data_IF_724854184412
#
_entry.id   IF_724854184412
#
_cell.length_a   1.000
_cell.length_b   1.000
_cell.length_c   1.000
_cell.angle_alpha   90.00
_cell.angle_beta   90.00
_cell.angle_gamma   90.00
#
_symmetry.space_group_name_H-M   'P 1'
#
loop_
_entity.id
_entity.type
_entity.pdbx_description
1 polymer ?
#
# COMPACT_ATOMS: atom_id res chain seq x y z
N UNK A 1 17.18 30.85 -10.24
CA UNK A 1 16.86 29.98 -8.41
C UNK A 1 15.41 29.47 -8.54
N UNK A 2 15.39 28.35 -8.70
CA UNK A 2 14.45 27.30 -8.72
C UNK A 2 14.59 26.22 -7.79
N UNK A 3 14.70 26.03 -6.47
CA UNK A 3 14.58 25.01 -5.49
C UNK A 3 13.92 23.99 -5.47
N UNK A 4 13.71 23.05 -6.53
CA UNK A 4 12.68 21.72 -6.71
C UNK A 4 13.28 21.02 -5.32
N UNK A 5 12.95 21.03 -4.56
CA UNK A 5 13.13 20.17 -3.21
C UNK A 5 12.51 18.66 -3.67
N UNK A 6 13.74 18.15 -4.11
CA UNK A 6 13.18 16.48 -3.76
C UNK A 6 12.80 16.18 -2.40
N UNK A 7 11.52 15.93 -2.78
CA UNK A 7 11.23 15.06 -1.62
C UNK A 7 11.86 13.46 -1.31
N UNK A 8 13.09 13.57 -0.60
CA UNK A 8 13.91 12.87 -0.46
C UNK A 8 13.06 11.21 -0.29
N UNK A 9 13.04 10.80 -0.73
CA UNK A 9 12.53 9.40 -0.58
C UNK A 9 13.47 8.72 0.25
N UNK A 10 13.19 8.97 1.78
CA UNK A 10 14.24 8.15 3.22
C UNK A 10 13.96 6.90 2.55
N UNK A 11 14.95 6.40 2.35
CA UNK A 11 15.35 5.13 2.18
C UNK A 11 15.34 4.05 3.62
N UNK A 12 13.54 3.58 3.71
CA UNK A 12 12.76 3.11 4.83
C UNK A 12 13.87 1.29 3.93
N UNK A 13 14.76 1.16 4.74
CA UNK A 13 16.06 0.33 4.80
C UNK A 13 15.50 -0.60 4.04
N UNK A 14 15.49 -0.94 2.77
CA UNK A 14 14.78 -2.38 2.09
C UNK A 14 15.00 -3.64 2.84
N UNK A 15 13.72 -4.12 3.04
CA UNK A 15 13.96 -5.25 3.84
C UNK A 15 14.02 -6.34 2.73
N UNK A 16 15.22 -6.39 2.23
CA UNK A 16 15.62 -7.17 0.86
C UNK A 16 15.05 -8.94 1.06
N UNK A 17 13.81 -9.04 -0.05
CA UNK A 17 12.68 -10.17 -0.47
C UNK A 17 11.80 -9.95 0.69
N UNK A 18 11.43 -8.99 1.08
CA UNK A 18 10.08 -9.00 1.88
C UNK A 18 9.00 -8.51 0.77
N UNK A 19 7.76 -8.90 0.81
CA UNK A 19 6.48 -8.34 0.46
C UNK A 19 5.46 -8.02 1.25
N UNK A 20 4.54 -6.93 1.22
CA UNK A 20 2.92 -7.25 1.33
C UNK A 20 2.30 -7.57 0.37
N UNK A 21 1.36 -8.05 0.99
CA UNK A 21 0.22 -8.76 0.53
C UNK A 21 -1.09 -7.66 0.49
N UNK A 22 -1.26 -7.12 -0.79
CA UNK A 22 -2.12 -6.15 -1.18
C UNK A 22 -3.68 -6.24 -1.65
N UNK A 23 -3.73 -7.21 -2.34
CA UNK A 23 -5.01 -8.69 -2.95
C UNK A 23 -4.65 -10.05 -2.64
N UNK A 24 -5.33 -10.53 -2.01
CA UNK A 24 -5.68 -11.81 -1.27
C UNK A 24 -6.58 -12.81 -2.05
N UNK A 25 -6.37 -12.86 -2.98
CA UNK A 25 -7.97 -14.15 -3.86
C UNK A 25 -7.72 -15.36 -3.60
N UNK A 26 -8.81 -16.81 -3.93
CA UNK A 26 -8.39 -17.73 -3.95
C UNK A 26 -7.81 -18.49 -4.29
N UNK A 27 -7.25 -18.22 -5.53
CA UNK A 27 -5.80 -18.86 -6.34
C UNK A 27 -4.87 -17.96 -6.43
N UNK A 28 -4.79 -16.84 -6.48
CA UNK A 28 -3.91 -15.90 -6.58
C UNK A 28 -3.50 -14.93 -5.78
N UNK A 29 -2.70 -14.40 -5.39
CA UNK A 29 -2.12 -12.85 -4.88
C UNK A 29 -1.47 -11.86 -5.40
N UNK A 30 -1.76 -10.38 -5.07
CA UNK A 30 -1.18 -8.83 -5.60
C UNK A 30 -0.37 -9.18 -4.07
N UNK A 31 1.01 -9.24 -4.25
CA UNK A 31 2.19 -8.77 -3.20
C UNK A 31 2.95 -7.34 -3.78
N UNK A 32 3.21 -6.58 -3.54
CA UNK A 32 4.29 -5.36 -3.12
C UNK A 32 5.69 -5.21 -2.40
N UNK A 33 6.97 -5.38 -3.68
CA UNK A 33 8.09 -5.48 -2.56
C UNK A 33 8.06 -4.38 -1.31
N UNK A 34 8.38 -4.73 -0.20
CA UNK A 34 8.90 -3.73 1.03
C UNK A 34 9.62 -2.63 0.68
N UNK A 35 9.80 -1.18 0.64
CA UNK A 35 10.68 -0.62 -0.09
C UNK A 35 10.65 0.26 -0.95
N UNK A 36 8.99 -0.40 -1.88
CA UNK A 36 8.39 0.30 -3.03
C UNK A 36 9.15 -0.76 -4.43
N UNK A 37 8.06 -0.92 -5.69
CA UNK A 37 8.88 -1.62 -6.26
C UNK A 37 7.00 -1.86 -7.06
N UNK A 38 6.98 -2.46 -8.03
CA UNK A 38 6.13 -2.74 -8.98
C UNK A 38 5.21 -3.56 -7.97
N UNK A 39 3.91 -4.15 -8.02
CA UNK A 39 3.24 -5.47 -7.61
C UNK A 39 3.06 -6.41 -9.22
N UNK A 40 3.27 -7.27 -7.97
CA UNK A 40 3.47 -8.83 -8.78
C UNK A 40 2.27 -9.90 -8.51
N UNK A 41 1.79 -10.60 -9.59
CA UNK A 41 0.85 -11.78 -9.53
C UNK A 41 1.63 -13.22 -9.12
N UNK A 42 1.21 -13.54 -8.06
CA UNK A 42 1.79 -15.13 -7.51
C UNK A 42 0.98 -15.86 -6.99
N UNK A 43 0.88 -17.32 -7.40
CA UNK A 43 0.30 -17.90 -6.77
C UNK A 43 -0.06 -17.90 -5.32
N UNK A 44 -1.10 -18.51 -5.15
CA UNK A 44 -1.48 -17.84 -3.25
C UNK A 44 -1.27 -19.02 -2.34
N UNK A 45 -0.97 -20.12 -3.08
CA UNK A 45 -0.08 -21.35 -2.46
C UNK A 45 1.53 -21.32 -2.38
N UNK A 46 2.20 -20.26 -2.95
CA UNK A 46 3.08 -19.41 -1.99
C UNK A 46 3.34 -18.67 -0.68
N UNK A 47 2.16 -18.58 -0.75
CA UNK A 47 1.81 -18.06 0.67
C UNK A 47 1.56 -18.48 1.88
N UNK A 48 2.20 -18.23 3.13
CA UNK A 48 1.79 -19.08 3.93
C UNK A 48 0.31 -18.96 4.18
N UNK A 49 -0.40 -20.17 4.72
CA UNK A 49 -1.65 -20.19 4.88
C UNK A 49 -2.47 -19.02 6.07
N UNK A 50 -1.70 -18.72 6.48
CA UNK A 50 -2.48 -17.60 7.57
C UNK A 50 -2.33 -16.24 7.43
N UNK A 51 -1.80 -16.09 5.87
CA UNK A 51 -1.61 -14.13 5.99
C UNK A 51 -2.94 -13.86 5.47
N UNK A 52 -2.67 -12.46 5.82
CA UNK A 52 -4.02 -11.82 5.50
C UNK A 52 -3.68 -10.37 4.52
N UNK A 53 -4.77 -9.55 3.51
CA UNK A 53 -4.25 -8.78 3.02
C UNK A 53 -3.66 -7.53 3.70
N UNK A 54 -2.70 -6.77 3.64
CA UNK A 54 -2.41 -6.20 4.65
C UNK A 54 -0.65 -6.66 5.46
N UNK A 55 -1.04 -7.98 5.28
CA UNK A 55 0.43 -8.67 5.99
C UNK A 55 1.51 -8.89 5.24
N UNK A 56 2.98 -8.87 5.90
CA UNK A 56 4.26 -8.68 5.60
C UNK A 56 4.67 -10.28 5.35
N UNK A 57 5.34 -10.60 4.39
CA UNK A 57 5.99 -11.53 4.38
C UNK A 57 7.32 -11.83 3.77
N UNK A 58 8.10 -12.16 4.55
CA UNK A 58 9.94 -12.61 4.60
C UNK A 58 10.01 -13.93 4.83
N UNK A 59 10.39 -14.03 3.52
CA UNK A 59 11.53 -15.69 3.38
C UNK A 59 10.17 -16.20 3.85
N UNK A 60 9.19 -16.23 2.80
CA UNK A 60 8.04 -17.34 3.32
C UNK A 60 7.24 -17.04 4.42
N UNK A 61 7.58 -16.75 5.51
CA UNK A 61 7.24 -16.58 6.90
C UNK A 61 6.37 -15.13 6.98
N UNK A 62 4.99 -14.88 7.33
CA UNK A 62 5.04 -14.07 8.07
C UNK A 62 5.55 -12.80 9.20
N UNK A 63 5.60 -11.72 8.93
CA UNK A 63 6.70 -10.65 9.51
C UNK A 63 6.00 -9.71 10.29
N UNK A 64 5.45 -10.33 11.30
CA UNK A 64 3.98 -9.10 12.41
C UNK A 64 4.78 -8.16 13.16
N UNK A 65 6.61 -8.19 13.05
CA UNK A 65 7.00 -7.27 13.63
C UNK A 65 7.08 -5.71 12.68
N UNK A 66 7.66 -7.04 11.60
CA UNK A 66 7.87 -5.73 10.52
C UNK A 66 6.59 -4.89 9.77
N UNK A 67 5.45 -5.60 10.10
CA UNK A 67 3.90 -5.44 9.54
C UNK A 67 3.49 -4.41 10.59
N UNK A 68 3.69 -4.82 11.97
CA UNK A 68 3.52 -3.53 13.01
C UNK A 68 4.07 -2.31 12.62
N UNK A 69 5.40 -2.30 12.71
CA UNK A 69 6.15 -1.04 12.39
C UNK A 69 5.88 -0.20 11.19
N UNK A 70 5.35 -0.96 9.88
CA UNK A 70 5.23 0.02 9.08
C UNK A 70 3.64 0.32 9.06
N UNK A 71 3.00 -0.31 9.71
CA UNK A 71 1.34 0.09 9.86
C UNK A 71 1.57 1.15 10.90
N UNK A 72 2.15 1.18 11.92
CA UNK A 72 2.36 2.59 12.96
C UNK A 72 2.90 3.82 12.18
N UNK A 73 4.59 3.14 11.13
CA UNK A 73 4.64 4.40 10.56
C UNK A 73 3.80 5.43 9.46
N UNK A 74 2.85 4.69 8.98
CA UNK A 74 1.77 5.08 7.88
C UNK A 74 0.75 5.68 9.07
N UNK A 75 0.18 5.10 10.20
CA UNK A 75 -0.66 6.46 10.78
C UNK A 75 -0.22 7.13 11.28
N UNK A 76 1.29 7.52 11.93
CA UNK A 76 2.00 8.57 12.25
C UNK A 76 2.07 9.62 10.87
N UNK A 77 2.42 8.87 9.67
CA UNK A 77 1.98 9.82 8.60
C UNK A 77 0.79 10.22 7.89
N UNK A 78 -0.22 9.16 8.17
CA UNK A 78 -1.73 10.06 8.20
C UNK A 78 -2.11 11.20 9.03
N UNK A 79 -1.87 11.02 9.90
CA UNK A 79 -1.47 11.59 11.08
C UNK A 79 -1.52 13.14 11.08
N UNK A 80 -0.07 13.42 10.35
CA UNK A 80 0.97 14.52 9.80
C UNK A 80 0.53 14.93 8.64
N UNK A 81 -0.32 14.34 8.01
CA UNK A 81 -1.20 14.65 6.35
C UNK A 81 -2.35 14.75 6.27
N UNK A 82 -3.24 14.66 7.58
CA UNK A 82 -4.47 14.92 7.91
C UNK A 82 -4.78 16.17 7.46
N UNK A 83 -5.67 16.63 6.27
CA UNK A 83 -6.27 17.74 6.37
C UNK A 83 -8.23 17.79 6.72
N UNK A 84 -8.37 18.36 7.08
CA UNK A 84 -10.03 18.41 7.44
C UNK A 84 -10.96 18.93 6.43
N UNK A 85 -12.01 17.63 6.52
CA UNK A 85 -12.61 17.77 5.53
C UNK A 85 -13.62 19.27 5.33
N UNK A 86 -13.92 19.90 4.38
CA UNK A 86 -14.41 21.05 4.59
C UNK A 86 -16.40 20.96 4.62
N UNK A 87 -16.60 21.95 5.71
CA UNK A 87 -18.19 21.72 5.82
C UNK A 87 -18.78 21.60 4.33
N UNK A 88 -20.01 20.76 4.67
CA UNK A 88 -20.81 20.34 3.36
C UNK A 88 -20.36 19.51 2.03
N UNK A 89 -18.64 19.40 2.35
CA UNK A 89 -18.05 17.89 0.92
C UNK A 89 -18.75 16.47 1.92
N UNK A 90 -19.23 15.85 1.08
CA UNK A 90 -20.27 14.69 1.53
C UNK A 90 -19.13 13.49 0.69
N UNK A 91 -17.65 12.73 1.97
CA UNK A 91 -17.26 11.98 1.08
C UNK A 91 -17.48 10.78 1.09
N UNK A 92 -18.52 10.47 1.76
CA UNK A 92 -19.91 9.13 1.97
C UNK A 92 -20.64 8.69 0.86
N UNK A 93 -21.07 9.65 0.18
CA UNK A 93 -22.06 9.48 -0.84
C UNK A 93 -20.77 9.25 -2.20
N UNK A 94 -20.51 7.71 -2.36
CA UNK A 94 -19.56 7.48 -3.26
C UNK A 94 -20.30 7.73 -4.39
N UNK A 95 -18.98 8.25 -5.11
CA UNK A 95 -18.63 9.23 -6.68
C UNK A 95 -19.69 8.68 -7.47
N UNK A 96 -20.47 9.74 -7.57
CA UNK A 96 -21.38 9.05 -8.98
C UNK A 96 -20.81 9.57 -10.37
N UNK A 97 -20.48 7.79 -11.01
CA UNK A 97 -19.51 7.32 -11.81
C UNK A 97 -18.39 7.82 -12.63
N UNK A 98 -17.22 7.25 -12.78
CA UNK A 98 -15.93 7.36 -12.79
C UNK A 98 -15.71 8.66 -13.51
N UNK A 99 -15.29 9.57 -13.81
CA UNK A 99 -14.64 11.00 -13.88
C UNK A 99 -13.87 10.68 -15.21
N UNK A 100 -13.69 9.19 -15.51
CA UNK A 100 -12.39 8.86 -16.31
C UNK A 100 -13.21 7.89 -17.67
N UNK A 101 -14.74 8.24 -17.60
CA UNK A 101 -14.87 7.16 -18.76
C UNK A 101 -15.71 7.75 -20.28
N UNK A 102 -15.13 9.05 -19.89
CA UNK A 102 -14.87 10.06 -21.49
C UNK A 102 -13.60 10.49 -22.14
N UNK A 103 -13.19 9.76 -22.86
CA UNK A 103 -12.31 9.75 -23.93
C UNK A 103 -12.16 8.93 -25.14
N UNK A 104 -13.26 8.98 -25.75
CA UNK A 104 -13.62 8.66 -27.33
C UNK A 104 -14.00 9.92 -27.94
N UNK A 105 -13.11 10.10 -28.71
CA UNK A 105 -13.31 11.41 -30.07
C UNK A 105 -13.18 9.90 -31.34
#
# INVERSE_FOLDING_TARGET
MRLMGALGGVACGTPEGAVQVEVLEDEVAQVVPVGGGEARVVPRATLPRDVREGDVVREGRGDAELGARLAREVAEWRARLAVSVPDGLDLDSGAPESLTRRKEY
#
